data_IF_864767202409
#
_entry.id   IF_864767202409
#
_cell.length_a   1.000
_cell.length_b   1.000
_cell.length_c   1.000
_cell.angle_alpha   90.00
_cell.angle_beta   90.00
_cell.angle_gamma   90.00
#
_symmetry.space_group_name_H-M   'P 1'
#
loop_
_entity.id
_entity.type
_entity.pdbx_description
1 polymer ?
#
# COMPACT_ATOMS: atom_id res chain seq x y z
N UNK A 1 -23.10 15.05 15.96
CA UNK A 1 -22.64 15.12 14.56
C UNK A 1 -21.26 14.57 14.13
N UNK A 2 -21.83 13.34 13.69
CA UNK A 2 -19.96 12.77 13.60
C UNK A 2 -19.64 13.43 12.27
N UNK A 3 -18.75 14.24 13.12
CA UNK A 3 -18.22 14.90 12.06
C UNK A 3 -16.71 14.23 11.53
N UNK A 4 -16.80 14.19 10.13
CA UNK A 4 -15.31 13.70 9.48
C UNK A 4 -14.64 15.06 8.92
N UNK A 5 -13.50 15.11 9.45
CA UNK A 5 -12.63 16.14 8.99
C UNK A 5 -11.61 16.20 8.15
N UNK A 6 -11.22 14.60 7.34
CA UNK A 6 -10.37 15.07 6.60
C UNK A 6 -10.99 13.44 5.91
N UNK A 7 -10.59 14.18 4.07
CA UNK A 7 -10.96 13.31 3.19
C UNK A 7 -9.46 12.68 2.54
N UNK A 8 -8.99 11.91 2.69
CA UNK A 8 -7.75 11.54 1.61
C UNK A 8 -7.96 10.65 0.72
N UNK A 9 -8.25 11.32 -0.73
CA UNK A 9 -8.05 10.14 -2.09
C UNK A 9 -6.85 9.88 -2.52
N UNK A 10 -6.50 8.76 -2.91
CA UNK A 10 -6.00 8.69 -3.57
C UNK A 10 -5.32 6.77 -3.43
N UNK A 11 -4.19 5.96 -4.18
CA UNK A 11 -3.87 5.04 -4.10
C UNK A 11 -3.28 4.20 -2.70
N UNK A 12 -4.21 3.40 -2.36
CA UNK A 12 -3.80 2.27 -1.31
C UNK A 12 -2.81 1.06 -2.13
N UNK A 13 -1.92 0.70 -1.74
CA UNK A 13 -0.96 -0.15 -1.89
C UNK A 13 -0.41 -0.60 -1.44
N UNK A 14 0.46 -1.88 -1.44
CA UNK A 14 1.32 -2.69 0.01
C UNK A 14 2.78 -2.67 -1.30
N UNK A 15 3.54 -2.17 0.10
CA UNK A 15 4.95 -2.74 -0.44
C UNK A 15 5.60 -3.36 0.07
N UNK A 16 6.59 -4.51 -0.54
CA UNK A 16 7.34 -5.40 0.23
C UNK A 16 8.54 -4.55 -0.24
N UNK A 17 9.56 -4.60 0.99
CA UNK A 17 10.87 -3.90 0.58
C UNK A 17 11.64 -5.43 1.12
N UNK A 18 12.58 -5.76 -0.53
CA UNK A 18 14.01 -6.56 -0.38
C UNK A 18 15.13 -5.59 0.20
N UNK A 19 15.74 -5.75 1.15
CA UNK A 19 16.79 -5.19 1.39
C UNK A 19 17.80 -6.48 2.41
N UNK A 20 19.28 -5.97 2.27
CA UNK A 20 20.15 -5.69 1.24
C UNK A 20 19.69 -6.40 0.35
N UNK A 21 19.82 -6.01 -1.25
CA UNK A 21 19.82 -6.81 -2.40
C UNK A 21 20.75 -6.31 -3.68
N UNK A 22 20.99 -6.90 -4.29
CA UNK A 22 22.42 -6.53 -5.38
C UNK A 22 22.11 -6.90 -6.84
N UNK A 23 22.66 -6.06 -7.75
CA UNK A 23 22.13 -7.08 -9.49
C UNK A 23 22.57 -8.07 -9.23
N UNK A 24 23.41 -8.58 -8.30
CA UNK A 24 23.85 -10.26 -8.64
C UNK A 24 22.82 -11.26 -7.96
N UNK A 25 21.54 -10.72 -7.69
CA UNK A 25 20.34 -11.49 -6.95
C UNK A 25 19.90 -12.64 -8.12
N UNK A 26 20.40 -12.10 -9.39
CA UNK A 26 19.97 -13.65 -10.30
C UNK A 26 20.97 -13.94 -10.81
N UNK A 27 22.43 -13.86 -10.02
CA UNK A 27 23.55 -14.86 -10.02
C UNK A 27 23.63 -16.31 -9.35
N UNK A 28 22.75 -16.19 -8.50
CA UNK A 28 22.17 -17.64 -7.38
C UNK A 28 20.50 -18.06 -7.74
N UNK A 29 20.79 -19.50 -7.41
CA UNK A 29 19.26 -20.06 -7.31
C UNK A 29 18.05 -19.75 -5.96
N UNK A 30 18.53 -19.10 -5.43
CA UNK A 30 17.69 -18.48 -4.09
C UNK A 30 18.89 -17.66 -3.43
N UNK A 31 17.68 -16.63 -3.36
CA UNK A 31 18.38 -15.17 -2.39
C UNK A 31 18.29 -14.91 -1.37
N UNK A 32 18.80 -15.41 0.14
CA UNK A 32 18.10 -14.81 1.25
C UNK A 32 17.81 -14.15 1.80
N UNK A 33 17.20 -13.62 2.50
CA UNK A 33 17.16 -12.13 2.84
C UNK A 33 16.82 -12.84 4.71
N UNK A 34 16.96 -11.69 5.60
CA UNK A 34 16.71 -11.94 7.17
C UNK A 34 15.43 -12.06 7.32
N UNK A 35 15.00 -11.14 6.09
CA UNK A 35 13.28 -10.68 6.70
C UNK A 35 12.47 -10.40 5.38
N UNK A 36 11.30 -10.97 4.78
CA UNK A 36 10.25 -10.47 4.20
C UNK A 36 8.56 -10.33 4.68
N UNK A 37 8.51 -8.72 4.61
CA UNK A 37 7.33 -8.84 4.87
C UNK A 37 6.40 -7.78 4.01
N UNK A 38 5.11 -8.08 4.16
CA UNK A 38 4.20 -6.50 3.69
C UNK A 38 3.92 -5.20 4.52
N UNK A 39 3.97 -4.54 3.84
CA UNK A 39 3.75 -2.89 4.32
C UNK A 39 2.04 -2.51 4.31
N UNK A 40 1.77 -1.18 4.52
CA UNK A 40 0.32 -0.53 3.42
C UNK A 40 1.27 0.86 3.35
N UNK A 41 1.07 1.14 2.18
CA UNK A 41 2.22 2.01 1.34
C UNK A 41 1.23 3.07 -0.06
N UNK A 42 1.63 3.78 -0.31
CA UNK A 42 0.66 5.19 -1.01
C UNK A 42 0.27 6.38 -0.27
N UNK A 43 0.95 7.27 -0.98
CA UNK A 43 0.75 8.56 0.36
C UNK A 43 -0.98 8.84 1.01
N UNK A 44 -2.01 8.56 0.37
CA UNK A 44 -3.49 8.63 1.21
C UNK A 44 -3.45 7.74 2.18
N UNK A 45 -2.54 6.88 2.11
CA UNK A 45 -2.88 5.55 3.13
C UNK A 45 -2.30 6.10 4.14
N UNK A 46 -0.79 6.50 4.10
CA UNK A 46 -0.08 7.07 4.89
C UNK A 46 -0.27 8.24 5.84
N UNK A 47 -1.11 9.31 4.60
CA UNK A 47 -1.60 10.36 5.38
C UNK A 47 -2.81 10.29 6.05
N UNK A 48 -3.59 9.53 5.66
CA UNK A 48 -4.69 8.81 6.60
C UNK A 48 -4.73 8.75 7.77
N UNK A 49 -3.23 7.78 7.55
CA UNK A 49 -2.79 7.33 8.71
C UNK A 49 -2.44 7.71 10.06
N UNK A 50 -1.34 9.08 9.76
CA UNK A 50 -1.05 9.37 10.76
C UNK A 50 -2.04 10.66 10.82
N UNK A 51 -2.67 11.37 10.46
CA UNK A 51 -3.93 12.12 10.80
C UNK A 51 -4.64 11.76 11.36
N UNK A 52 -5.41 10.54 11.54
CA UNK A 52 -6.15 9.58 12.35
C UNK A 52 -5.14 9.62 13.73
N UNK A 53 -3.89 9.00 13.75
CA UNK A 53 -3.21 9.04 14.89
C UNK A 53 -2.91 10.40 15.75
N UNK A 54 -2.87 11.89 14.96
CA UNK A 54 -3.02 12.77 15.31
C UNK A 54 -4.42 13.26 15.86
N UNK A 55 -5.68 12.59 15.71
CA UNK A 55 -7.09 12.43 16.21
C UNK A 55 -7.98 13.23 15.74
N UNK A 56 -7.82 13.22 14.49
CA UNK A 56 -8.83 13.66 13.43
C UNK A 56 -9.12 12.60 12.50
N UNK A 57 -11.10 13.02 12.62
CA UNK A 57 -11.82 11.29 12.46
C UNK A 57 -11.59 11.13 10.44
N UNK A 58 -10.35 10.45 10.14
CA UNK A 58 -10.15 10.72 8.79
C UNK A 58 -11.24 9.45 7.83
N UNK A 59 -11.32 9.82 6.44
CA UNK A 59 -11.59 8.99 5.58
C UNK A 59 -10.82 8.45 4.56
N UNK A 60 -10.85 7.17 4.09
CA UNK A 60 -9.81 6.78 2.99
C UNK A 60 -11.09 6.56 2.16
N UNK A 61 -11.12 7.45 0.70
CA UNK A 61 -10.82 6.91 -0.90
C UNK A 61 -10.54 6.51 -1.66
N UNK A 62 -10.28 5.43 -2.04
CA UNK A 62 -9.28 4.42 -2.69
C UNK A 62 -9.96 3.43 -3.80
N UNK A 63 -9.49 2.85 -4.46
CA UNK A 63 -9.48 1.46 -4.94
C UNK A 63 -8.87 0.40 -4.91
N UNK A 64 -8.79 -0.75 -4.60
CA UNK A 64 -7.80 -2.37 -4.51
C UNK A 64 -8.88 -3.54 -5.22
N UNK A 65 -8.10 -4.05 -4.93
CA UNK A 65 -8.56 -5.77 -5.52
C UNK A 65 -9.13 -6.25 -4.49
N UNK A 66 -10.36 -7.26 -4.57
CA UNK A 66 -10.81 -8.26 -4.05
C UNK A 66 -9.79 -9.69 -3.91
N UNK A 67 -8.61 -9.33 -3.18
CA UNK A 67 -7.23 -10.15 -2.88
C UNK A 67 -6.93 -9.78 -1.73
N UNK A 68 -5.78 -10.42 -1.44
CA UNK A 68 -5.09 -10.46 0.07
C UNK A 68 -4.79 -9.08 0.08
N UNK A 69 -4.02 -8.32 -0.30
CA UNK A 69 -3.48 -7.56 -0.39
C UNK A 69 -4.23 -6.19 0.16
N UNK A 70 -5.35 -6.16 -0.63
CA UNK A 70 -6.66 -5.46 -0.35
C UNK A 70 -7.15 -5.76 0.99
N UNK A 71 -7.14 -6.76 1.39
CA UNK A 71 -7.70 -7.69 2.65
C UNK A 71 -6.44 -6.73 3.85
N UNK A 72 -5.34 -6.88 3.76
CA UNK A 72 -4.20 -5.95 4.24
C UNK A 72 -4.35 -4.95 4.44
N UNK A 73 -4.81 -4.29 3.60
CA UNK A 73 -5.33 -2.88 3.61
C UNK A 73 -6.16 -1.84 4.52
N UNK A 74 -7.71 -3.13 4.35
CA UNK A 74 -8.64 -2.80 5.04
C UNK A 74 -8.36 -3.44 6.48
N UNK A 75 -7.75 -4.11 6.91
CA UNK A 75 -7.41 -4.16 7.96
C UNK A 75 -6.55 -3.56 8.91
N UNK A 76 -5.69 -2.85 8.07
CA UNK A 76 -4.58 -1.71 8.92
C UNK A 76 -5.99 -0.54 8.95
N UNK A 77 -6.58 -0.24 7.72
CA UNK A 77 -7.37 0.75 8.07
C UNK A 77 -8.26 0.53 9.12
N UNK A 78 -9.13 -0.77 9.78
CA UNK A 78 -9.49 -0.62 10.77
C UNK A 78 -8.75 -0.55 12.24
N UNK A 79 -8.13 -1.20 12.06
CA UNK A 79 -6.80 -0.41 13.11
C UNK A 79 -6.62 0.67 13.29
N UNK A 80 -6.31 1.32 12.25
CA UNK A 80 -5.97 2.92 12.65
C UNK A 80 -6.95 3.75 12.69
N UNK A 81 -8.59 3.20 12.68
CA UNK A 81 -9.94 3.69 12.81
C UNK A 81 -10.27 4.77 12.03
N UNK A 82 -9.83 4.29 10.47
CA UNK A 82 -9.42 5.25 9.19
C UNK A 82 -11.27 5.15 8.91
N UNK A 83 -11.91 5.85 8.24
CA UNK A 83 -13.13 5.38 7.60
C UNK A 83 -13.18 4.74 6.08
N UNK A 84 -13.42 3.69 5.98
CA UNK A 84 -13.39 2.67 4.80
C UNK A 84 -15.04 2.90 4.03
N UNK A 85 -15.67 4.07 4.21
CA UNK A 85 -16.81 3.46 3.59
C UNK A 85 -16.78 3.68 2.02
N UNK A 86 -15.72 4.83 1.65
CA UNK A 86 -15.62 4.51 0.40
C UNK A 86 -14.06 4.21 -0.15
N UNK A 87 -14.00 2.99 0.40
CA UNK A 87 -12.86 2.57 -0.35
C UNK A 87 -13.60 1.22 -0.42
N UNK A 88 -13.44 1.11 -1.97
CA UNK A 88 -14.36 -0.15 -2.58
C UNK A 88 -13.18 -1.55 -3.24
N UNK A 89 -13.71 -2.73 -3.17
CA UNK A 89 -13.01 -3.89 -3.75
C UNK A 89 -13.78 -4.13 -4.95
N UNK A 90 -13.08 -4.42 -6.11
CA UNK A 90 -13.29 -4.80 -7.33
C UNK A 90 -12.04 -6.08 -7.77
N UNK A 91 -13.13 -6.93 -8.14
CA UNK A 91 -12.70 -8.42 -8.23
C UNK A 91 -12.01 -8.12 -9.80
N UNK A 92 -12.66 -7.26 -10.06
CA UNK A 92 -11.44 -7.62 -11.64
C UNK A 92 -10.32 -6.67 -11.96
N UNK A 93 -9.94 -6.19 -10.43
CA UNK A 93 -8.40 -5.52 -10.82
C UNK A 93 -7.33 -6.23 -10.01
N UNK A 94 -6.28 -6.18 -9.73
CA UNK A 94 -4.92 -7.00 -8.36
C UNK A 94 -4.86 -5.70 -7.59
N UNK A 95 -4.98 -5.54 -6.30
CA UNK A 95 -4.41 -4.19 -5.38
C UNK A 95 -2.80 -4.56 -6.01
N UNK A 96 -2.48 -3.36 -6.35
CA UNK A 96 -0.96 -2.91 -6.67
C UNK A 96 -0.11 -3.07 -5.61
N UNK A 97 1.03 -4.01 -5.79
CA UNK A 97 2.14 -4.40 -5.27
C UNK A 97 3.30 -4.00 -5.63
N UNK A 98 4.12 -3.19 -4.93
CA UNK A 98 5.33 -2.62 -5.05
C UNK A 98 6.22 -3.40 -4.52
N UNK A 99 7.34 -3.94 -5.24
CA UNK A 99 8.36 -4.56 -4.47
C UNK A 99 9.98 -3.80 -4.71
N UNK A 100 10.08 -3.14 -4.00
CA UNK A 100 11.37 -2.43 -3.25
C UNK A 100 12.96 -2.77 -3.71
N UNK A 101 13.41 -2.83 -4.56
CA UNK A 101 14.70 -3.59 -4.41
C UNK A 101 15.66 -2.35 -3.96
N UNK A 102 16.08 -2.57 -2.45
CA UNK A 102 17.09 -2.03 -1.51
C UNK A 102 18.52 -2.20 -1.61
N UNK A 103 19.57 -1.36 -2.18
CA UNK A 103 21.09 -2.29 -2.22
C UNK A 103 21.64 -1.74 -0.74
N UNK A 104 22.86 -2.08 -0.63
CA UNK A 104 23.32 -1.91 0.91
C UNK A 104 23.70 -0.48 0.87
N UNK A 105 23.80 0.41 0.10
CA UNK A 105 24.08 1.68 0.34
C UNK A 105 22.73 2.79 0.60
N UNK A 106 21.87 2.14 0.58
CA UNK A 106 20.17 2.75 0.56
C UNK A 106 19.60 3.28 -0.86
N UNK A 107 20.43 3.06 -2.02
CA UNK A 107 19.60 3.03 -3.11
C UNK A 107 18.51 2.27 -3.37
N UNK A 108 17.25 2.64 -4.66
CA UNK A 108 16.08 2.02 -4.36
C UNK A 108 15.79 1.53 -6.21
N UNK A 109 14.92 1.01 -6.24
CA UNK A 109 14.05 0.89 -7.58
C UNK A 109 13.15 -0.29 -7.57
N UNK A 110 12.04 -0.11 -7.82
CA UNK A 110 10.48 -0.44 -7.97
C UNK A 110 10.47 -1.21 -8.91
N UNK A 111 10.17 -2.34 -8.63
CA UNK A 111 9.18 -3.13 -9.22
C UNK A 111 7.67 -3.44 -9.55
N UNK A 112 6.89 -2.73 -10.13
CA UNK A 112 5.59 -2.84 -10.28
C UNK A 112 4.59 -2.59 -11.10
N UNK A 113 3.28 -3.87 -10.42
CA UNK A 113 2.28 -3.73 -11.55
C UNK A 113 1.43 -2.25 -12.17
N UNK A 114 1.60 -2.62 -13.64
CA UNK A 114 1.07 -1.82 -14.31
C UNK A 114 0.05 -1.38 -14.58
N UNK A 115 -0.59 -2.66 -14.29
CA UNK A 115 -2.28 -2.89 -14.39
C UNK A 115 -2.94 -2.62 -12.94
N UNK A 116 -2.16 -2.73 -11.65
CA UNK A 116 -2.68 -2.84 -10.48
C UNK A 116 -3.37 -1.44 -10.09
N UNK A 117 -4.10 -1.92 -9.19
CA UNK A 117 -5.05 -0.84 -8.62
C UNK A 117 -4.97 0.60 -8.46
N UNK A 118 -3.73 0.93 -8.31
CA UNK A 118 -3.22 2.59 -8.60
C UNK A 118 -3.35 2.85 -9.80
N UNK A 119 -2.97 2.34 -11.09
CA UNK A 119 -3.06 2.91 -12.08
C UNK A 119 -4.27 2.76 -12.68
N UNK A 120 -5.84 2.25 -11.73
CA UNK A 120 -7.01 1.95 -12.04
C UNK A 120 -7.81 2.77 -11.05
N UNK A 121 -7.04 4.08 -10.20
CA UNK A 121 -8.31 5.19 -9.59
C UNK A 121 -8.63 5.94 -10.54
N UNK A 122 -9.98 6.07 -10.53
CA UNK A 122 -10.90 6.73 -11.52
C UNK A 122 -11.89 7.07 -10.59
N UNK A 123 -12.25 8.51 -10.95
CA UNK A 123 -13.37 9.32 -10.00
C UNK A 123 -14.96 9.11 -10.97
N UNK A 124 -14.75 8.86 -12.42
CA UNK A 124 -15.72 8.35 -13.20
C UNK A 124 -16.68 7.01 -12.61
#
# INVERSE_FOLDING_TARGET
MDNLDVICIGAAIVDIPLQPVSKNIFDVDSYPLERIAMTTGGDAINEATIISRLGHRTALMSRIGKDAAGQFILDHCRKENIDIQSLKQDVSIDTSINVGLVTEDGERTFVTNRNGSLWKLNID
#
